data_IF_580059180401
#
_entry.id   IF_580059180401
#
_cell.length_a   1.000
_cell.length_b   1.000
_cell.length_c   1.000
_cell.angle_alpha   90.00
_cell.angle_beta   90.00
_cell.angle_gamma   90.00
#
_symmetry.space_group_name_H-M   'P 1'
#
loop_
_entity.id
_entity.type
_entity.pdbx_description
1 polymer ?
#
# COMPACT_ATOMS: atom_id res chain seq x y z
N UNK A 1 -7.87 18.60 -40.42
CA UNK A 1 -7.83 18.12 -38.83
C UNK A 1 -8.81 17.65 -38.79
N UNK A 2 -8.88 16.20 -37.99
CA UNK A 2 -9.80 14.83 -37.84
C UNK A 2 -10.49 15.12 -36.61
N UNK A 3 -12.03 15.38 -36.56
CA UNK A 3 -12.32 15.67 -35.20
C UNK A 3 -13.05 14.41 -34.85
N UNK A 4 -13.42 14.08 -33.97
CA UNK A 4 -14.22 13.12 -32.68
C UNK A 4 -15.28 13.75 -31.63
N UNK A 5 -15.95 12.93 -31.65
CA UNK A 5 -16.97 13.69 -30.64
C UNK A 5 -16.38 12.87 -29.22
N UNK A 6 -16.40 14.26 -27.85
CA UNK A 6 -16.14 13.93 -27.27
C UNK A 6 -16.62 13.13 -25.90
N UNK A 7 -16.36 11.96 -25.14
CA UNK A 7 -16.94 10.98 -24.99
C UNK A 7 -18.04 10.91 -23.57
N UNK A 8 -17.77 12.27 -23.28
CA UNK A 8 -19.30 12.74 -22.10
C UNK A 8 -20.14 13.73 -22.81
N UNK A 9 -19.47 14.67 -23.32
CA UNK A 9 -20.80 16.21 -23.61
C UNK A 9 -21.19 15.59 -25.59
N UNK A 10 -20.52 15.42 -26.21
CA UNK A 10 -20.85 14.87 -27.34
C UNK A 10 -19.94 16.04 -28.51
N UNK A 11 -19.18 16.88 -27.71
CA UNK A 11 -18.48 18.67 -28.27
C UNK A 11 -17.56 17.64 -29.73
N UNK A 12 -16.51 18.16 -30.43
CA UNK A 12 -16.28 18.04 -31.45
C UNK A 12 -14.76 18.35 -30.90
N UNK A 13 -13.98 17.26 -30.61
CA UNK A 13 -12.62 17.57 -30.17
C UNK A 13 -11.47 16.71 -31.13
N UNK A 14 -10.17 17.39 -31.31
CA UNK A 14 -9.55 16.60 -32.20
C UNK A 14 -8.95 15.26 -31.58
N UNK A 15 -8.91 14.33 -33.03
CA UNK A 15 -8.31 12.91 -32.85
C UNK A 15 -7.21 12.74 -31.85
N UNK A 16 -7.50 11.97 -31.37
CA UNK A 16 -6.03 11.26 -30.42
C UNK A 16 -6.67 11.81 -28.90
N UNK A 17 -7.75 13.16 -28.24
CA UNK A 17 -8.24 13.54 -27.09
C UNK A 17 -9.20 12.39 -26.41
N UNK A 18 -9.35 12.12 -25.62
CA UNK A 18 -10.83 10.94 -25.24
C UNK A 18 -12.25 12.35 -24.60
N UNK A 19 -11.93 13.31 -24.38
CA UNK A 19 -12.72 14.62 -23.58
C UNK A 19 -12.14 15.73 -24.01
N UNK A 20 -13.08 16.50 -23.85
CA UNK A 20 -12.58 18.44 -23.91
C UNK A 20 -11.69 18.86 -23.05
N UNK A 21 -11.47 19.90 -23.52
CA UNK A 21 -10.99 20.66 -21.97
C UNK A 21 -11.95 20.80 -20.58
N UNK A 22 -12.76 21.17 -21.27
CA UNK A 22 -13.67 21.22 -19.32
C UNK A 22 -14.47 19.89 -19.49
N UNK A 23 -14.58 18.82 -19.95
CA UNK A 23 -14.75 17.54 -19.30
C UNK A 23 -13.52 16.69 -18.79
N UNK A 24 -12.33 16.64 -18.91
CA UNK A 24 -10.92 16.27 -18.50
C UNK A 24 -10.83 15.84 -17.30
N UNK A 25 -10.87 17.95 -16.39
CA UNK A 25 -10.84 17.25 -14.80
C UNK A 25 -11.85 16.96 -14.36
N UNK A 26 -12.85 17.04 -14.66
CA UNK A 26 -14.41 16.24 -13.92
C UNK A 26 -14.39 14.37 -13.97
N UNK A 27 -13.85 14.06 -15.52
CA UNK A 27 -13.45 12.95 -15.58
C UNK A 27 -12.65 12.34 -14.31
N UNK A 28 -11.19 12.84 -14.65
CA UNK A 28 -10.62 12.55 -13.51
C UNK A 28 -10.53 12.69 -12.14
N UNK A 29 -11.57 13.93 -11.59
CA UNK A 29 -11.86 13.68 -9.95
C UNK A 29 -12.76 12.34 -10.41
N UNK A 30 -13.80 12.30 -10.94
CA UNK A 30 -14.67 11.43 -10.55
C UNK A 30 -13.57 9.91 -10.68
N UNK A 31 -12.87 9.90 -11.35
CA UNK A 31 -11.93 8.81 -11.32
C UNK A 31 -11.11 8.58 -10.07
N UNK A 32 -10.69 9.67 -9.55
CA UNK A 32 -9.84 9.61 -8.32
C UNK A 32 -10.70 8.83 -7.60
N UNK A 33 -12.01 9.78 -7.20
CA UNK A 33 -12.94 9.44 -5.98
C UNK A 33 -13.48 8.40 -5.83
N UNK A 34 -13.32 7.19 -6.96
CA UNK A 34 -13.84 6.05 -7.36
C UNK A 34 -12.97 5.13 -7.02
N UNK A 35 -11.50 5.57 -7.58
CA UNK A 35 -10.44 5.16 -6.81
C UNK A 35 -10.08 5.02 -5.27
N UNK A 36 -10.09 5.86 -4.93
CA UNK A 36 -10.50 6.30 -3.55
C UNK A 36 -11.37 5.49 -2.92
N UNK A 37 -12.38 5.37 -2.87
CA UNK A 37 -13.33 4.31 -2.75
C UNK A 37 -13.18 2.90 -2.27
N UNK A 38 -12.76 2.36 -3.63
CA UNK A 38 -12.44 1.17 -4.07
C UNK A 38 -11.23 0.99 -3.06
N UNK A 39 -10.45 1.76 -2.80
CA UNK A 39 -9.10 1.45 -1.76
C UNK A 39 -9.95 1.34 0.17
N UNK A 40 -10.60 2.17 -0.14
CA UNK A 40 -11.18 2.30 1.18
C UNK A 40 -11.86 0.82 1.36
N UNK A 41 -12.76 0.74 0.43
CA UNK A 41 -13.44 -0.57 0.60
C UNK A 41 -12.27 -2.01 0.45
N UNK A 42 -11.51 -2.16 -0.05
CA UNK A 42 -10.42 -3.47 -0.03
C UNK A 42 -9.94 -2.99 1.29
N UNK A 43 -9.18 -1.75 1.77
CA UNK A 43 -9.39 -2.33 3.22
C UNK A 43 -9.61 -2.18 4.39
N UNK A 44 -11.00 -1.72 4.05
CA UNK A 44 -11.96 -2.42 4.88
C UNK A 44 -12.22 -3.82 5.01
N UNK A 45 -12.15 -4.32 3.81
CA UNK A 45 -12.65 -6.06 3.86
C UNK A 45 -11.03 -6.65 4.20
N UNK A 46 -9.94 -6.03 4.08
CA UNK A 46 -8.67 -6.84 4.35
C UNK A 46 -8.59 -6.85 5.99
N UNK A 47 -8.86 -6.04 6.51
CA UNK A 47 -9.04 -5.70 7.88
C UNK A 47 -10.04 -6.05 8.61
N UNK A 48 -10.95 -6.71 8.03
CA UNK A 48 -12.65 -7.45 8.89
C UNK A 48 -11.51 -9.00 8.39
N UNK A 49 -11.22 -9.30 7.82
CA UNK A 49 -10.52 -10.68 7.85
C UNK A 49 -9.42 -10.90 8.59
N UNK A 50 -9.07 -10.03 8.98
CA UNK A 50 -7.93 -9.81 10.29
C UNK A 50 -8.17 -10.51 11.49
N UNK A 51 -7.54 -10.77 12.34
CA UNK A 51 -7.58 -10.55 13.87
C UNK A 51 -7.51 -9.63 14.67
N UNK A 52 -8.64 -8.84 15.30
CA UNK A 52 -9.08 -7.70 15.68
C UNK A 52 -7.69 -7.11 16.67
N UNK A 53 -7.12 -8.18 17.21
CA UNK A 53 -6.00 -8.38 18.06
C UNK A 53 -4.65 -6.90 17.10
N UNK A 54 -4.70 -7.66 16.14
CA UNK A 54 -3.54 -7.40 15.63
C UNK A 54 -4.04 -6.30 14.84
N UNK A 55 -4.86 -5.55 14.14
CA UNK A 55 -5.53 -4.25 14.09
C UNK A 55 -5.46 -3.48 15.04
N UNK A 56 -6.02 -3.97 16.01
CA UNK A 56 -6.04 -3.14 17.41
C UNK A 56 -4.42 -2.79 18.00
N UNK A 57 -3.61 -3.06 17.96
CA UNK A 57 -2.11 -2.89 18.03
C UNK A 57 -1.67 -1.84 16.74
N UNK A 58 -1.68 -2.59 15.57
CA UNK A 58 -0.95 -1.58 14.81
C UNK A 58 -1.41 -0.19 14.62
N UNK A 59 -2.78 0.04 14.80
CA UNK A 59 -3.46 1.19 14.74
C UNK A 59 -3.16 1.91 16.24
N UNK A 60 -2.77 1.15 17.00
CA UNK A 60 -2.05 1.83 18.77
C UNK A 60 -0.85 3.08 18.51
N UNK A 61 -1.69 4.07 19.31
CA UNK A 61 -0.38 5.11 20.03
C UNK A 61 1.23 4.85 20.08
N UNK A 62 0.95 3.45 20.99
CA UNK A 62 1.96 3.37 21.16
C UNK A 62 3.42 2.62 19.95
N UNK A 63 2.20 1.83 19.36
CA UNK A 63 3.04 1.15 18.68
C UNK A 63 3.22 2.00 17.18
N UNK A 64 2.83 3.34 16.75
CA UNK A 64 3.23 4.45 15.81
C UNK A 64 4.15 5.19 16.28
N UNK A 65 3.82 5.58 17.76
CA UNK A 65 5.56 6.12 18.46
C UNK A 65 7.10 5.42 18.35
N UNK A 66 6.65 4.16 18.32
CA UNK A 66 7.70 3.47 18.61
C UNK A 66 8.06 2.85 17.19
N UNK A 67 7.43 3.24 15.94
CA UNK A 67 7.94 2.80 14.64
C UNK A 67 8.29 4.16 14.30
N UNK A 68 7.64 5.18 14.34
CA UNK A 68 7.98 6.16 14.12
C UNK A 68 9.59 6.82 14.78
N UNK A 69 9.72 6.67 16.02
CA UNK A 69 10.71 6.72 16.58
C UNK A 69 12.75 5.56 16.02
N UNK A 70 11.76 4.16 15.59
CA UNK A 70 12.61 3.23 15.18
C UNK A 70 13.31 4.00 13.86
N UNK A 71 12.38 4.20 12.96
CA UNK A 71 12.77 4.68 11.21
C UNK A 71 13.58 5.91 11.90
N UNK A 72 13.38 6.88 12.56
CA UNK A 72 14.19 8.06 12.69
C UNK A 72 15.74 7.99 13.62
N UNK A 73 15.45 6.01 14.32
CA UNK A 73 16.83 6.52 15.27
C UNK A 73 17.66 5.13 13.79
N UNK A 74 17.33 4.85 12.98
CA UNK A 74 17.85 4.21 12.08
C UNK A 74 18.41 5.41 10.60
N UNK A 75 17.96 6.42 11.05
CA UNK A 75 17.88 7.53 9.82
C UNK A 75 17.70 7.24 8.24
N UNK A 76 16.21 6.15 8.77
CA UNK A 76 15.45 5.93 7.44
C UNK A 76 16.07 4.85 6.67
N UNK A 77 17.19 4.16 7.30
CA UNK A 77 17.52 3.35 6.56
C UNK A 77 17.33 1.85 6.67
N UNK A 78 17.15 1.16 5.58
CA UNK A 78 16.49 -0.21 5.77
C UNK A 78 18.09 -1.58 6.16
N UNK A 79 17.47 -2.31 6.86
CA UNK A 79 18.60 -2.53 7.92
C UNK A 79 19.35 -3.47 7.41
N UNK A 80 18.71 -4.16 5.67
CA UNK A 80 19.11 -5.21 4.79
C UNK A 80 20.02 -5.10 3.45
N UNK A 81 19.29 -3.69 2.84
CA UNK A 81 20.18 -3.24 1.76
C UNK A 81 20.56 -1.92 1.95
N UNK A 82 20.00 -1.27 3.13
CA UNK A 82 20.59 0.32 3.15
C UNK A 82 19.55 1.11 2.47
N UNK A 83 18.82 0.57 1.18
CA UNK A 83 17.95 1.76 0.92
C UNK A 83 16.82 2.55 1.58
N UNK A 84 16.43 3.70 1.20
CA UNK A 84 15.71 4.23 2.24
C UNK A 84 14.46 3.19 3.01
N UNK A 85 14.33 3.06 4.35
CA UNK A 85 13.28 2.22 4.91
C UNK A 85 11.94 3.36 5.18
N UNK A 86 10.91 2.65 4.85
CA UNK A 86 9.22 3.26 5.15
C UNK A 86 8.55 2.39 6.25
N UNK A 87 8.91 0.85 6.48
CA UNK A 87 8.27 0.51 7.08
C UNK A 87 9.31 -0.68 8.24
N UNK A 88 8.47 -0.51 9.41
CA UNK A 88 9.53 -0.96 10.81
C UNK A 88 8.78 -2.82 11.03
N UNK A 89 9.51 -3.56 10.59
CA UNK A 89 9.27 -4.89 10.94
C UNK A 89 9.62 -5.86 12.36
N UNK A 90 8.88 -6.33 13.20
CA UNK A 90 9.31 -7.03 13.81
C UNK A 90 9.80 -8.49 13.93
N UNK A 91 11.37 -8.43 14.40
CA UNK A 91 12.35 -9.54 14.31
C UNK A 91 11.90 -11.15 14.71
N UNK A 92 11.35 -10.83 15.83
CA UNK A 92 10.52 -12.01 16.20
C UNK A 92 8.93 -11.45 15.91
N UNK A 93 8.10 -12.89 14.66
CA UNK A 93 7.14 -11.90 14.24
C UNK A 93 5.65 -12.06 15.35
N UNK A 94 4.83 -11.15 15.61
CA UNK A 94 4.20 -11.27 16.34
C UNK A 94 2.85 -11.80 16.48
N UNK A 95 3.12 -12.85 15.18
CA UNK A 95 1.95 -14.02 15.46
C UNK A 95 2.26 -14.82 16.24
N UNK A 96 3.79 -15.12 16.47
CA UNK A 96 4.09 -16.07 17.63
C UNK A 96 4.22 -15.12 18.86
N UNK A 97 3.60 -16.36 20.33
CA UNK A 97 3.23 -16.22 21.52
C UNK A 97 4.80 -15.23 22.03
N UNK A 98 6.17 -15.76 21.45
CA UNK A 98 7.23 -14.58 22.15
C UNK A 98 6.91 -13.40 21.57
N UNK A 99 6.87 -13.41 20.37
CA UNK A 99 6.70 -11.96 19.41
C UNK A 99 5.76 -11.03 19.98
N UNK A 100 4.49 -11.56 20.22
CA UNK A 100 3.38 -11.08 20.82
C UNK A 100 3.69 -10.46 22.34
N UNK A 101 4.52 -11.19 23.00
CA UNK A 101 5.23 -10.29 24.14
C UNK A 101 5.89 -9.23 23.68
N UNK A 102 6.86 -9.45 22.91
CA UNK A 102 8.01 -8.63 23.16
C UNK A 102 7.26 -7.64 21.48
N UNK A 103 6.17 -7.04 21.21
CA UNK A 103 5.84 -6.64 20.43
C UNK A 103 5.98 -5.45 20.52
N UNK A 104 6.57 -4.55 21.48
CA UNK A 104 6.47 -2.94 22.09
C UNK A 104 8.36 -2.80 21.83
N UNK A 105 8.74 -4.11 22.62
CA UNK A 105 10.01 -4.05 22.83
C UNK A 105 10.75 -3.71 21.21
N UNK A 106 11.58 -2.53 21.74
CA UNK A 106 12.05 -1.30 20.99
C UNK A 106 13.42 -2.69 20.19
N UNK A 107 14.35 -3.25 20.44
CA UNK A 107 15.66 -4.27 20.20
C UNK A 107 14.54 -5.63 19.37
N UNK A 108 13.30 -5.47 19.62
CA UNK A 108 12.57 -6.43 18.58
C UNK A 108 12.01 -6.03 17.15
N UNK A 109 12.73 -5.11 17.35
CA UNK A 109 11.92 -3.89 15.52
C UNK A 109 13.13 -3.78 14.65
N UNK A 110 13.12 -3.50 13.32
CA UNK A 110 13.98 -3.04 12.76
C UNK A 110 13.38 -2.15 11.79
N UNK A 111 13.87 -1.47 10.93
CA UNK A 111 13.64 -0.65 9.73
C UNK A 111 13.64 -0.93 8.29
N UNK A 112 12.67 -1.49 7.32
CA UNK A 112 12.95 -2.35 6.03
C UNK A 112 12.02 -0.97 5.47
N UNK A 113 12.84 -1.28 3.84
CA UNK A 113 12.15 -0.66 2.93
C UNK A 113 11.15 -1.87 2.68
N UNK A 114 10.28 -1.31 1.40
CA UNK A 114 9.38 -2.19 1.51
C UNK A 114 9.44 -3.64 0.66
N UNK A 115 10.55 -3.16 -0.29
CA UNK A 115 10.76 -4.46 -1.21
C UNK A 115 11.63 -5.32 -0.48
N UNK A 116 12.15 -5.18 0.71
CA UNK A 116 13.12 -5.90 1.56
C UNK A 116 11.81 -6.60 2.46
N UNK A 117 11.09 -5.80 3.04
CA UNK A 117 9.55 -6.45 4.19
C UNK A 117 9.19 -7.37 2.87
N UNK A 118 8.27 -6.92 1.68
CA UNK A 118 7.71 -8.17 1.23
C UNK A 118 8.51 -9.32 0.90
N UNK A 119 9.49 -8.78 0.99
CA UNK A 119 10.82 -10.44 0.72
C UNK A 119 10.96 -11.24 1.73
N UNK A 120 10.80 -10.70 2.93
CA UNK A 120 11.02 -11.51 3.92
C UNK A 120 9.62 -12.11 4.10
N UNK A 121 8.42 -11.32 3.73
CA UNK A 121 7.15 -12.22 4.07
C UNK A 121 6.34 -13.02 3.08
N UNK A 122 7.32 -13.31 2.12
CA UNK A 122 7.14 -14.29 0.64
C UNK A 122 6.04 -13.33 -0.23
N UNK A 123 5.79 -11.89 0.09
CA UNK A 123 4.64 -11.23 -0.90
C UNK A 123 4.70 -11.68 -2.00
N UNK A 124 5.88 -11.93 -2.74
CA UNK A 124 6.46 -11.86 -3.98
C UNK A 124 5.92 -13.34 -4.78
N UNK A 125 6.07 -14.17 -3.95
CA UNK A 125 5.80 -15.45 -4.60
C UNK A 125 4.07 -15.70 -4.87
N UNK A 126 3.08 -14.95 -4.24
CA UNK A 126 1.47 -14.62 -4.31
C UNK A 126 1.22 -14.27 -5.87
N UNK A 127 1.76 -13.81 -6.24
CA UNK A 127 1.92 -12.65 -7.83
C UNK A 127 2.50 -13.56 -8.93
N UNK A 128 3.12 -14.33 -8.71
CA UNK A 128 3.63 -15.36 -9.78
C UNK A 128 2.80 -16.30 -10.56
N UNK A 129 1.83 -16.68 -10.20
CA UNK A 129 1.36 -17.82 -10.62
C UNK A 129 -0.07 -17.17 -10.95
N UNK A 130 -0.30 -16.45 -12.18
CA UNK A 130 -1.10 -16.78 -12.84
C UNK A 130 -0.59 -17.20 -14.46
N UNK A 131 -1.13 -18.24 -14.06
CA UNK A 131 -1.75 -19.36 -15.09
C UNK A 131 -0.80 -19.06 -16.72
N UNK A 132 -0.20 -19.67 -16.47
CA UNK A 132 0.52 -20.50 -18.13
C UNK A 132 -0.96 -20.62 -18.90
N UNK A 133 -1.48 -20.17 -19.42
CA UNK A 133 -2.56 -20.47 -20.29
C UNK A 133 -2.24 -21.70 -21.53
N UNK A 134 -2.06 -22.99 -20.66
CA UNK A 134 -1.91 -23.88 -21.91
C UNK A 134 -2.73 -23.47 -23.09
N UNK A 135 -2.19 -23.69 -24.63
CA UNK A 135 -2.57 -23.29 -25.79
C UNK A 135 -2.70 -24.76 -25.85
#
# INVERSE_FOLDING_TARGET
MLLKACARCGNLIPYGSTYCQTCTPVVEAEREARLSERKKESNRLYNKSRDPKYVKFYNSAQWKALSAKRLQDDGYRCAFCGEIATEVDHIIPIKTPEGWEKRYEYNNTRSLCHRCHDKRHNRFQSRGRTAARKR
#
